data_IF_662708567686
#
_entry.id   IF_662708567686
#
_cell.length_a   1.000
_cell.length_b   1.000
_cell.length_c   1.000
_cell.angle_alpha   90.00
_cell.angle_beta   90.00
_cell.angle_gamma   90.00
#
_symmetry.space_group_name_H-M   'P 1'
#
loop_
_entity.id
_entity.type
_entity.pdbx_description
1 polymer ?
#
# COMPACT_ATOMS: atom_id res chain seq x y z
N UNK A 1 62.43 16.50 46.50
CA UNK A 1 62.01 17.65 47.48
C UNK A 1 60.19 17.95 46.23
N UNK A 2 59.53 17.62 47.27
CA UNK A 2 57.88 18.43 46.49
C UNK A 2 57.99 19.44 45.80
N UNK A 3 57.65 19.83 45.02
CA UNK A 3 57.01 21.37 43.98
C UNK A 3 56.35 21.87 45.25
N UNK A 4 56.62 24.07 45.45
CA UNK A 4 55.91 24.19 45.94
C UNK A 4 54.38 24.37 45.00
N UNK A 5 53.72 24.95 46.22
CA UNK A 5 51.73 25.46 45.35
C UNK A 5 52.12 26.11 44.42
N UNK A 6 53.18 26.95 44.62
CA UNK A 6 52.65 28.22 43.54
C UNK A 6 53.61 27.83 42.01
N UNK A 7 54.90 26.81 41.99
CA UNK A 7 54.91 26.07 40.95
C UNK A 7 54.03 25.15 40.51
N UNK A 8 53.31 24.71 41.06
CA UNK A 8 52.47 23.76 40.16
C UNK A 8 51.57 24.39 40.04
N UNK A 9 50.65 25.75 40.18
CA UNK A 9 50.21 26.61 39.29
C UNK A 9 50.55 27.11 38.35
N UNK A 10 52.03 27.67 38.26
CA UNK A 10 52.82 27.77 37.46
C UNK A 10 52.70 26.72 36.03
N UNK A 11 53.16 25.63 36.22
CA UNK A 11 53.49 24.53 35.49
C UNK A 11 51.79 24.42 34.97
N UNK A 12 50.81 24.64 35.95
CA UNK A 12 49.39 24.40 35.30
C UNK A 12 48.72 25.56 34.32
N UNK A 13 49.51 26.65 34.57
CA UNK A 13 49.39 27.59 33.17
C UNK A 13 49.72 27.66 32.24
N UNK A 14 51.40 27.38 32.30
CA UNK A 14 52.21 26.93 30.84
C UNK A 14 51.63 25.77 29.83
N UNK A 15 51.30 24.69 30.69
CA UNK A 15 50.62 23.67 30.10
C UNK A 15 49.05 23.88 29.90
N UNK A 16 48.45 24.52 29.95
CA UNK A 16 46.72 25.54 29.53
C UNK A 16 47.35 26.62 28.04
N UNK A 17 48.32 26.80 28.23
CA UNK A 17 48.57 27.85 27.00
C UNK A 17 49.12 26.61 25.96
N UNK A 18 50.53 25.97 25.96
CA UNK A 18 50.81 25.35 25.54
C UNK A 18 49.81 24.44 24.21
N UNK A 19 48.92 24.22 24.85
CA UNK A 19 47.54 23.20 24.79
C UNK A 19 46.61 23.98 23.91
N UNK A 20 46.66 25.31 24.54
CA UNK A 20 46.05 26.57 23.48
C UNK A 20 46.68 26.51 22.06
N UNK A 21 47.78 26.77 21.99
CA UNK A 21 48.68 26.83 21.03
C UNK A 21 48.22 25.79 19.87
N UNK A 22 48.84 24.64 20.40
CA UNK A 22 48.41 23.27 19.72
C UNK A 22 47.20 23.33 19.06
N UNK A 23 45.61 23.47 19.52
CA UNK A 23 44.72 23.87 19.36
C UNK A 23 44.26 24.72 18.13
N UNK A 24 45.44 26.11 18.46
CA UNK A 24 45.35 26.82 17.55
C UNK A 24 45.92 26.76 15.85
N UNK A 25 46.81 25.66 16.05
CA UNK A 25 47.51 25.48 15.00
C UNK A 25 46.30 24.63 13.79
N UNK A 26 45.98 25.80 12.71
CA UNK A 26 45.50 25.13 12.05
C UNK A 26 45.94 23.94 11.07
N UNK A 27 46.83 23.28 10.88
CA UNK A 27 47.35 22.28 10.16
C UNK A 27 47.28 20.96 11.38
N UNK A 28 47.23 21.38 12.18
CA UNK A 28 46.61 20.24 13.09
C UNK A 28 45.09 19.76 13.22
N UNK A 29 44.39 21.19 13.47
CA UNK A 29 43.28 20.78 13.17
C UNK A 29 42.65 20.51 11.91
N UNK A 30 42.92 20.60 10.87
CA UNK A 30 42.89 20.08 9.74
C UNK A 30 43.30 18.52 9.62
N UNK A 31 44.45 18.07 9.89
CA UNK A 31 44.58 16.81 9.88
C UNK A 31 43.35 15.76 11.02
N UNK A 32 42.99 16.54 12.08
CA UNK A 32 42.11 15.88 12.70
C UNK A 32 41.01 15.85 12.03
N UNK A 33 40.69 16.65 11.68
CA UNK A 33 39.55 16.91 11.07
C UNK A 33 39.11 15.95 9.63
N UNK A 34 39.94 15.90 9.04
CA UNK A 34 40.52 14.98 7.88
C UNK A 34 40.50 13.50 8.21
N UNK A 35 40.96 12.98 9.61
CA UNK A 35 41.22 11.75 10.07
C UNK A 35 39.37 11.14 11.01
N UNK A 36 38.91 12.07 11.17
CA UNK A 36 37.12 12.11 11.56
C UNK A 36 36.46 11.51 10.19
N UNK A 37 36.51 12.78 9.06
CA UNK A 37 36.35 12.77 8.05
C UNK A 37 36.18 11.30 7.40
N UNK A 38 37.33 10.80 7.17
CA UNK A 38 37.43 9.66 6.64
C UNK A 38 36.73 8.61 7.23
N UNK A 39 37.18 8.84 8.96
CA UNK A 39 36.20 7.04 9.62
C UNK A 39 34.88 7.79 9.28
N UNK A 40 33.91 8.58 9.26
CA UNK A 40 33.14 8.96 8.91
C UNK A 40 32.26 8.55 7.88
N UNK A 41 32.73 8.50 6.67
CA UNK A 41 32.51 8.46 5.68
C UNK A 41 32.88 6.77 5.36
N UNK A 42 33.56 6.38 6.26
CA UNK A 42 34.03 5.05 6.71
C UNK A 42 32.83 3.83 6.98
N UNK A 43 32.59 4.08 8.16
CA UNK A 43 31.09 4.15 8.70
C UNK A 43 29.58 4.21 7.63
N UNK A 44 29.97 5.14 7.07
CA UNK A 44 28.27 5.28 6.37
C UNK A 44 28.70 4.68 4.97
N UNK A 45 29.35 4.49 4.67
CA UNK A 45 29.46 3.59 3.27
C UNK A 45 29.13 2.19 3.49
N UNK A 46 29.98 1.72 5.14
CA UNK A 46 29.08 0.13 5.56
C UNK A 46 27.90 0.28 5.68
N UNK A 47 27.06 1.39 6.53
CA UNK A 47 25.93 1.30 6.50
C UNK A 47 24.94 1.51 5.28
N UNK A 48 25.33 2.11 4.34
CA UNK A 48 24.48 1.84 3.13
C UNK A 48 24.98 1.05 2.34
N UNK A 49 26.09 -0.02 2.15
CA UNK A 49 26.02 -1.48 1.77
C UNK A 49 25.12 -2.47 2.28
N UNK A 50 25.07 -1.98 4.15
CA UNK A 50 23.85 -3.22 4.46
C UNK A 50 22.52 -2.76 4.44
N UNK A 51 22.05 -0.90 4.17
CA UNK A 51 20.64 -0.76 4.00
C UNK A 51 20.58 -1.37 2.28
N UNK A 52 21.18 -1.28 1.68
CA UNK A 52 20.87 -1.74 -0.08
C UNK A 52 20.76 -3.01 0.06
N UNK A 53 21.63 -4.00 0.58
CA UNK A 53 21.37 -5.55 0.57
C UNK A 53 20.18 -5.89 0.98
N UNK A 54 19.53 -5.34 2.28
CA UNK A 54 18.14 -5.70 2.80
C UNK A 54 17.26 -5.58 1.95
N UNK A 55 17.43 -3.73 1.51
CA UNK A 55 16.32 -3.55 0.49
C UNK A 55 16.24 -4.90 -0.70
N UNK A 56 17.32 -5.35 -1.39
CA UNK A 56 17.30 -6.55 -2.03
C UNK A 56 16.87 -7.57 -1.82
N UNK A 57 17.09 -7.69 -0.73
CA UNK A 57 16.13 -8.92 0.32
C UNK A 57 14.88 -8.91 -0.13
N UNK A 58 14.58 -7.59 0.74
CA UNK A 58 12.87 -7.79 0.89
C UNK A 58 12.02 -7.42 0.27
N UNK A 59 12.76 -6.54 -0.92
CA UNK A 59 12.21 -7.08 -2.60
C UNK A 59 12.05 -8.56 -3.21
N UNK A 60 12.64 -9.52 -3.17
CA UNK A 60 12.51 -10.55 -3.85
C UNK A 60 11.72 -11.58 -2.56
N UNK A 61 11.67 -11.34 -0.90
CA UNK A 61 10.69 -12.08 -0.73
C UNK A 61 9.40 -11.37 -0.45
N UNK A 62 9.00 -10.18 -1.03
CA UNK A 62 8.00 -9.16 -1.65
C UNK A 62 7.10 -10.35 -2.78
N UNK A 63 7.98 -10.55 -3.77
CA UNK A 63 8.26 -10.93 -5.26
C UNK A 63 7.60 -12.74 -4.63
N UNK A 64 8.44 -13.36 -3.95
CA UNK A 64 7.71 -14.45 -3.36
C UNK A 64 6.36 -14.54 -2.64
N UNK A 65 6.33 -13.78 -1.94
CA UNK A 65 5.13 -13.72 -1.47
C UNK A 65 3.84 -13.21 -2.30
N UNK A 66 3.74 -12.54 -3.03
CA UNK A 66 3.07 -12.26 -4.09
C UNK A 66 2.53 -13.23 -5.35
N UNK A 67 3.84 -14.43 -5.13
CA UNK A 67 3.91 -15.54 -6.24
C UNK A 67 2.78 -16.51 -5.51
N UNK A 68 3.39 -16.58 -4.01
CA UNK A 68 2.05 -17.85 -2.99
C UNK A 68 0.67 -16.99 -2.75
N UNK A 69 0.45 -16.31 -2.73
CA UNK A 69 -0.70 -15.43 -2.48
C UNK A 69 -1.55 -15.26 -3.92
N UNK A 70 -1.11 -15.89 -5.09
CA UNK A 70 -1.72 -16.03 -6.57
C UNK A 70 -1.66 -17.25 -6.33
N UNK A 71 -0.55 -18.36 -6.08
CA UNK A 71 -1.09 -19.43 -6.36
C UNK A 71 -2.21 -20.12 -5.21
N UNK A 72 -2.74 -19.70 -4.06
CA UNK A 72 -2.85 -20.10 -2.83
C UNK A 72 -4.78 -19.45 -3.63
N UNK A 73 -4.63 -18.39 -3.94
CA UNK A 73 -6.16 -18.05 -4.78
C UNK A 73 -6.67 -18.89 -5.55
N UNK A 74 -5.74 -18.69 -6.74
CA UNK A 74 -6.00 -19.87 -7.95
C UNK A 74 -6.48 -21.27 -6.93
N UNK A 75 -5.69 -21.71 -6.42
CA UNK A 75 -6.24 -22.94 -5.53
C UNK A 75 -7.79 -23.08 -4.65
N UNK A 76 -7.77 -21.88 -4.18
CA UNK A 76 -9.18 -21.66 -3.64
C UNK A 76 -10.48 -21.52 -4.58
N UNK A 77 -10.01 -21.00 -5.75
CA UNK A 77 -10.83 -20.51 -7.18
C UNK A 77 -10.72 -22.07 -7.72
N UNK A 78 -10.19 -23.29 -8.01
CA UNK A 78 -10.58 -24.57 -8.47
C UNK A 78 -10.92 -25.27 -7.13
N UNK A 79 -10.84 -25.14 -6.45
CA UNK A 79 -11.30 -26.00 -5.16
C UNK A 79 -12.71 -26.19 -5.03
N UNK A 80 -13.47 -24.33 -5.07
CA UNK A 80 -14.78 -24.33 -4.94
C UNK A 80 -15.43 -24.61 -6.54
N UNK A 81 -14.68 -24.88 -7.58
CA UNK A 81 -15.23 -25.34 -8.57
C UNK A 81 -15.92 -26.80 -8.48
N UNK A 82 -14.40 -27.40 -7.83
CA UNK A 82 -14.71 -29.07 -7.84
C UNK A 82 -15.57 -29.17 -6.62
N UNK A 83 -16.12 -28.68 -5.77
CA UNK A 83 -17.40 -29.53 -4.48
C UNK A 83 -18.10 -28.95 -5.00
N UNK A 84 -18.83 -28.10 -5.54
CA UNK A 84 -20.27 -26.93 -5.26
C UNK A 84 -20.62 -27.37 -7.23
N UNK A 85 -19.99 -27.78 -8.25
CA UNK A 85 -20.49 -27.50 -9.74
C UNK A 85 -20.80 -26.34 -10.21
N UNK A 86 -20.72 -25.37 -9.27
CA UNK A 86 -21.16 -23.80 -9.46
C UNK A 86 -19.93 -23.23 -10.75
N UNK A 87 -20.28 -22.69 -11.26
CA UNK A 87 -19.54 -21.92 -12.10
C UNK A 87 -19.44 -20.47 -11.66
N UNK A 88 -18.25 -20.16 -10.80
CA UNK A 88 -18.19 -18.71 -10.06
C UNK A 88 -18.38 -17.79 -11.01
N UNK A 89 -18.87 -16.49 -10.48
CA UNK A 89 -18.81 -15.24 -11.39
C UNK A 89 -17.77 -14.93 -11.10
N UNK A 90 -17.03 -14.40 -12.38
CA UNK A 90 -15.99 -13.22 -12.97
C UNK A 90 -16.12 -11.84 -12.44
N UNK A 91 -15.44 -11.78 -11.17
CA UNK A 91 -15.33 -9.83 -11.59
C UNK A 91 -14.31 -9.20 -11.83
N UNK A 92 -14.76 -8.58 -12.88
CA UNK A 92 -14.25 -8.03 -13.43
C UNK A 92 -14.09 -6.42 -13.22
N UNK A 93 -12.81 -5.84 -13.07
CA UNK A 93 -12.63 -4.27 -12.66
C UNK A 93 -11.74 -3.79 -13.91
N UNK A 94 -12.72 -2.82 -14.45
CA UNK A 94 -12.64 -1.78 -15.81
C UNK A 94 -12.04 -0.24 -15.07
N UNK A 95 -10.90 -0.28 -15.80
CA UNK A 95 -10.12 1.14 -15.62
C UNK A 95 -11.25 2.59 -15.91
N UNK A 96 -12.19 2.47 -17.02
CA UNK A 96 -13.40 3.48 -17.07
C UNK A 96 -14.44 3.38 -16.76
N UNK A 97 -14.83 3.90 -16.54
CA UNK A 97 -16.69 4.16 -16.02
C UNK A 97 -17.26 3.88 -17.68
N UNK A 98 -17.14 4.64 -18.02
CA UNK A 98 -17.81 4.69 -19.85
C UNK A 98 -18.07 3.17 -20.31
N UNK A 99 -17.14 2.68 -20.07
CA UNK A 99 -16.61 1.13 -20.56
C UNK A 99 -17.45 0.09 -19.87
N UNK A 100 -17.82 0.31 -18.58
CA UNK A 100 -18.93 -0.45 -17.67
C UNK A 100 -20.03 -0.19 -17.88
N UNK A 101 -20.74 1.56 -18.11
CA UNK A 101 -21.65 1.64 -18.68
C UNK A 101 -22.34 1.05 -19.84
N UNK A 102 -21.40 0.70 -21.49
CA UNK A 102 -21.33 0.42 -22.38
C UNK A 102 -21.62 -0.89 -22.59
N UNK A 103 -20.93 -1.73 -21.41
CA UNK A 103 -20.83 -3.07 -21.51
C UNK A 103 -22.15 -3.68 -20.54
N UNK A 104 -22.60 -2.65 -19.63
CA UNK A 104 -23.35 -2.71 -18.74
C UNK A 104 -25.45 -2.59 -19.84
N UNK A 105 -25.31 -1.77 -20.92
CA UNK A 105 -26.19 -1.42 -21.60
C UNK A 105 -26.56 -2.46 -22.63
N UNK A 106 -25.36 -3.20 -23.23
CA UNK A 106 -25.02 -3.82 -24.43
C UNK A 106 -25.41 -5.14 -23.57
N UNK A 107 -25.49 -5.76 -22.16
CA UNK A 107 -25.87 -7.14 -21.78
C UNK A 107 -26.77 -7.87 -22.29
N UNK A 108 -27.61 -7.60 -23.17
CA UNK A 108 -29.48 -7.94 -23.47
C UNK A 108 -28.80 -8.92 -24.76
N UNK A 109 -27.40 -8.15 -25.28
CA UNK A 109 -26.62 -9.24 -26.34
C UNK A 109 -26.46 -10.67 -25.89
N UNK A 110 -26.47 -11.05 -24.83
CA UNK A 110 -25.62 -12.13 -24.27
C UNK A 110 -27.12 -12.88 -24.07
N UNK A 111 -28.40 -12.40 -24.45
CA UNK A 111 -29.52 -13.26 -24.00
C UNK A 111 -29.50 -14.57 -24.89
N UNK A 112 -29.80 -15.49 -24.45
CA UNK A 112 -30.24 -17.12 -24.53
C UNK A 112 -28.05 -17.79 -24.70
N UNK A 113 -26.93 -16.76 -24.40
CA UNK A 113 -26.04 -17.96 -24.11
C UNK A 113 -25.69 -18.38 -22.42
N UNK A 114 -26.48 -18.10 -22.38
CA UNK A 114 -26.37 -18.59 -20.15
C UNK A 114 -25.40 -17.99 -19.88
N UNK A 115 -24.68 -16.62 -20.16
CA UNK A 115 -23.52 -15.87 -19.51
C UNK A 115 -24.54 -14.54 -18.79
N UNK A 116 -24.27 -14.41 -17.90
CA UNK A 116 -25.23 -12.96 -17.47
C UNK A 116 -24.10 -12.09 -16.51
N UNK A 117 -24.64 -10.94 -16.94
CA UNK A 117 -23.54 -10.05 -16.43
C UNK A 117 -24.41 -9.08 -15.70
N UNK A 118 -23.94 -8.73 -13.91
CA UNK A 118 -24.72 -7.91 -13.51
C UNK A 118 -23.50 -7.14 -12.59
N UNK A 119 -23.83 -5.47 -11.82
CA UNK A 119 -23.64 -4.69 -10.94
C UNK A 119 -22.57 -5.81 -9.74
N UNK A 120 -21.58 -5.54 -9.07
CA UNK A 120 -21.18 -5.53 -8.14
C UNK A 120 -21.86 -4.61 -7.22
N UNK A 121 -22.61 -5.44 -6.55
CA UNK A 121 -23.43 -4.53 -5.12
C UNK A 121 -23.24 -5.19 -4.02
N UNK A 122 -22.94 -3.92 -3.21
CA UNK A 122 -22.93 -4.54 -1.56
C UNK A 122 -23.97 -5.15 -0.83
N UNK A 123 -23.82 -6.00 -0.12
CA UNK A 123 -24.82 -6.78 0.71
C UNK A 123 -26.37 -5.69 0.98
N UNK A 124 -26.24 -5.26 1.71
CA UNK A 124 -27.20 -4.25 1.97
C UNK A 124 -28.17 -3.37 0.36
N UNK A 125 -27.16 -3.27 -0.38
CA UNK A 125 -27.92 -3.32 -2.04
C UNK A 125 -28.59 -4.28 -2.50
N UNK A 126 -27.97 -5.25 -2.46
CA UNK A 126 -28.43 -6.49 -2.99
C UNK A 126 -29.78 -6.96 -2.67
N UNK A 127 -29.78 -6.46 -1.21
CA UNK A 127 -30.98 -7.03 -0.75
C UNK A 127 -31.93 -6.50 -1.06
N UNK A 128 -31.58 -5.23 -0.99
CA UNK A 128 -32.74 -4.18 -1.73
C UNK A 128 -33.37 -4.71 -2.65
N UNK A 129 -32.31 -5.00 -3.89
CA UNK A 129 -32.19 -5.36 -5.29
C UNK A 129 -33.39 -6.66 -5.30
N UNK A 130 -32.94 -7.68 -4.57
CA UNK A 130 -34.07 -8.97 -4.17
C UNK A 130 -35.29 -9.00 -3.67
N UNK A 131 -35.52 -7.51 -2.73
CA UNK A 131 -37.31 -7.36 -2.22
C UNK A 131 -37.36 -6.59 -3.46
N UNK A 132 -37.16 -5.74 -4.14
CA UNK A 132 -37.41 -5.21 -5.48
C UNK A 132 -37.94 -6.06 -6.56
N UNK A 133 -37.43 -6.96 -7.07
CA UNK A 133 -37.30 -7.66 -7.84
C UNK A 133 -38.48 -8.65 -7.57
N UNK A 134 -38.96 -9.09 -5.83
CA UNK A 134 -39.62 -9.56 -5.68
C UNK A 134 -40.99 -9.08 -6.22
N UNK A 135 -41.29 -7.72 -5.83
CA UNK A 135 -42.38 -6.66 -5.65
C UNK A 135 -42.88 -5.96 -6.93
N UNK A 136 -41.43 -5.97 -7.93
CA UNK A 136 -41.99 -5.63 -9.40
C UNK A 136 -41.65 -6.61 -10.61
N UNK A 137 -41.09 -7.51 -10.16
CA UNK A 137 -40.37 -8.58 -11.20
C UNK A 137 -39.19 -8.57 -11.81
N UNK A 138 -38.95 -9.45 -11.69
CA UNK A 138 -37.44 -9.78 -12.49
C UNK A 138 -37.13 -8.69 -13.66
N UNK A 139 -38.25 -8.63 -14.90
CA UNK A 139 -37.36 -7.95 -15.83
C UNK A 139 -37.92 -7.11 -15.76
N UNK A 140 -38.30 -5.99 -14.84
CA UNK A 140 -38.31 -4.96 -14.87
C UNK A 140 -37.65 -4.14 -14.30
N UNK A 141 -36.87 -5.19 -13.06
CA UNK A 141 -35.84 -4.29 -11.79
C UNK A 141 -34.37 -5.02 -12.59
N UNK A 142 -34.02 -3.43 -12.52
CA UNK A 142 -32.17 -3.28 -12.97
C UNK A 142 -31.62 -2.41 -12.44
N UNK A 143 -30.41 -2.76 -11.65
CA UNK A 143 -29.32 -1.75 -11.36
C UNK A 143 -28.36 -1.02 -12.26
N UNK A 144 -28.37 -0.08 -12.54
CA UNK A 144 -27.22 1.04 -12.92
C UNK A 144 -26.41 1.86 -11.79
N UNK A 145 -25.21 2.00 -11.58
CA UNK A 145 -24.29 2.74 -11.21
C UNK A 145 -24.41 2.75 -9.38
N UNK A 146 -25.19 1.12 -9.46
CA UNK A 146 -25.91 1.36 -7.70
C UNK A 146 -26.97 2.06 -7.62
N UNK A 147 -28.13 2.74 -8.55
CA UNK A 147 -28.97 3.14 -8.70
C UNK A 147 -30.32 1.81 -9.24
N UNK A 148 -31.23 1.87 -8.13
CA UNK A 148 -32.31 0.75 -8.66
C UNK A 148 -32.95 1.23 -9.91
N UNK A 149 -33.43 0.82 -11.02
CA UNK A 149 -34.33 1.22 -11.83
C UNK A 149 -35.90 0.32 -11.82
N UNK A 150 -36.87 0.61 -12.04
CA UNK A 150 -38.37 0.22 -12.52
C UNK A 150 -38.53 0.34 -13.53
N UNK A 151 -39.04 -0.34 -14.42
CA UNK A 151 -39.06 0.35 -16.21
C UNK A 151 -41.00 1.04 -16.17
N UNK A 152 -41.46 1.14 -15.02
CA UNK A 152 -42.62 2.04 -14.51
C UNK A 152 -42.14 2.89 -13.75
N UNK A 153 -41.09 4.02 -13.52
CA UNK A 153 -40.46 4.98 -13.41
C UNK A 153 -40.45 5.40 -11.78
N UNK A 154 -40.36 4.38 -11.13
CA UNK A 154 -39.80 4.42 -9.66
C UNK A 154 -38.79 4.44 -9.38
N UNK A 155 -37.83 5.30 -9.02
CA UNK A 155 -36.23 5.35 -9.22
C UNK A 155 -36.33 5.78 -7.12
N UNK A 156 -36.37 4.30 -6.85
CA UNK A 156 -36.04 4.08 -5.32
C UNK A 156 -34.16 4.76 -5.32
N UNK A 157 -33.89 6.02 -4.68
CA UNK A 157 -32.57 6.40 -4.77
C UNK A 157 -31.54 5.70 -3.28
N UNK A 158 -30.88 4.49 -3.69
CA UNK A 158 -30.46 3.71 -2.81
C UNK A 158 -29.26 4.50 -2.33
N UNK A 159 -29.18 6.13 -2.39
CA UNK A 159 -27.75 6.69 -1.75
C UNK A 159 -28.41 7.04 -0.22
N UNK A 160 -29.73 7.17 0.07
CA UNK A 160 -30.52 7.29 1.43
C UNK A 160 -30.75 6.58 1.90
N UNK A 161 -30.35 5.55 2.96
CA UNK A 161 -31.25 5.24 4.19
C UNK A 161 -32.30 5.41 4.78
N UNK A 162 -32.72 6.60 4.12
CA UNK A 162 -33.52 7.26 4.66
C UNK A 162 -34.88 7.83 3.44
N UNK A 163 -35.87 6.79 3.25
CA UNK A 163 -37.24 7.35 2.92
C UNK A 163 -38.55 6.26 3.97
N UNK A 164 -38.71 7.24 4.68
CA UNK A 164 -40.05 6.81 5.75
C UNK A 164 -40.88 5.11 5.22
#
# INVERSE_FOLDING_TARGET
MPFTQSQILDIKALFKESVKDIFENTEFVGHLTNLIAKNIDKKFDNILKTYTARCEELERENMMLKSKIDNMEQYTRRNSVRILEKKRGIILKLTNHCYKDILLRNRYKLKGTGVFICEDLTQSRRDLYKHTQQKCGMKNTFTRDGILRNLDEIYINIRNKNVV
#
